data_IF_163145524418
#
_entry.id   IF_163145524418
#
_cell.length_a   1.000
_cell.length_b   1.000
_cell.length_c   1.000
_cell.angle_alpha   90.00
_cell.angle_beta   90.00
_cell.angle_gamma   90.00
#
_symmetry.space_group_name_H-M   'P 1'
#
loop_
_entity.id
_entity.type
_entity.pdbx_description
1 polymer ?
#
# COMPACT_ATOMS: atom_id res chain seq x y z
N UNK A 1 -52.61 31.14 23.07
CA UNK A 1 -51.65 30.60 21.48
C UNK A 1 -50.08 30.87 21.70
N UNK A 2 -49.46 29.67 22.22
CA UNK A 2 -48.15 29.35 22.54
C UNK A 2 -47.68 29.12 21.30
N UNK A 3 -46.29 29.59 21.15
CA UNK A 3 -45.24 29.74 20.11
C UNK A 3 -44.64 28.94 20.76
N UNK A 4 -44.88 27.73 19.64
CA UNK A 4 -43.30 26.67 19.86
C UNK A 4 -42.43 27.26 19.25
N UNK A 5 -41.33 26.86 19.97
CA UNK A 5 -39.56 27.51 19.83
C UNK A 5 -39.01 25.92 18.64
N UNK A 6 -38.79 27.03 17.44
CA UNK A 6 -37.86 26.11 16.86
C UNK A 6 -36.50 26.03 17.00
N UNK A 7 -35.72 25.22 17.89
CA UNK A 7 -34.60 25.15 18.40
C UNK A 7 -34.09 24.10 19.33
N UNK A 8 -33.49 23.19 18.35
CA UNK A 8 -32.68 21.67 18.73
C UNK A 8 -32.10 21.30 17.11
N UNK A 9 -31.79 21.28 16.52
CA UNK A 9 -31.04 21.02 15.24
C UNK A 9 -29.46 21.39 15.93
N UNK A 10 -28.88 20.42 16.81
CA UNK A 10 -27.50 20.75 17.12
C UNK A 10 -26.63 19.89 15.98
N UNK A 11 -25.68 20.63 15.58
CA UNK A 11 -24.71 20.23 14.64
C UNK A 11 -24.10 19.21 14.97
N UNK A 12 -24.82 17.51 14.74
CA UNK A 12 -23.70 17.11 14.67
C UNK A 12 -22.36 17.18 14.01
N UNK A 13 -21.25 17.72 14.81
CA UNK A 13 -19.59 17.65 14.18
C UNK A 13 -19.53 15.84 13.68
N UNK A 14 -19.61 15.74 12.90
CA UNK A 14 -18.65 14.64 12.19
C UNK A 14 -17.48 15.00 11.60
N UNK A 15 -17.00 14.23 12.94
CA UNK A 15 -15.59 14.19 13.85
C UNK A 15 -15.31 13.08 12.78
N UNK A 16 -14.49 12.86 11.84
CA UNK A 16 -14.03 11.75 11.44
C UNK A 16 -13.15 11.18 12.09
N UNK A 17 -13.56 9.81 12.11
CA UNK A 17 -12.86 9.15 12.72
C UNK A 17 -11.36 8.34 12.00
N UNK A 18 -10.70 9.20 12.39
CA UNK A 18 -9.24 8.78 11.80
C UNK A 18 -8.80 7.44 12.41
N UNK A 19 -9.53 6.32 11.80
CA UNK A 19 -8.20 5.03 12.30
C UNK A 19 -6.91 4.91 12.18
N UNK A 20 -6.25 4.79 13.33
CA UNK A 20 -4.60 4.58 13.12
C UNK A 20 -4.12 3.23 12.84
N UNK A 21 -3.88 2.61 11.63
CA UNK A 21 -4.00 1.18 11.98
C UNK A 21 -2.02 1.03 13.10
N UNK A 22 -2.14 -0.21 13.19
CA UNK A 22 -0.92 -0.88 13.30
C UNK A 22 -1.07 -2.61 12.51
N UNK A 23 0.41 -3.15 12.64
CA UNK A 23 0.05 -4.12 12.03
C UNK A 23 -1.06 -5.35 11.84
N UNK A 24 -1.37 -5.38 12.99
CA UNK A 24 -2.06 -6.70 12.89
C UNK A 24 -3.55 -6.07 12.87
N UNK A 25 -3.72 -4.70 12.74
CA UNK A 25 -5.31 -4.15 12.63
C UNK A 25 -5.19 -3.75 11.33
N UNK A 26 -4.22 -3.53 10.70
CA UNK A 26 -3.97 -3.47 8.64
C UNK A 26 -4.48 -4.24 8.19
N UNK A 27 -3.98 -5.80 8.13
CA UNK A 27 -4.00 -6.45 7.95
C UNK A 27 -5.63 -7.30 7.79
N UNK A 28 -6.60 -7.28 8.86
CA UNK A 28 -7.80 -7.02 8.85
C UNK A 28 -8.72 -6.63 8.44
N UNK A 29 -8.82 -5.24 8.75
CA UNK A 29 -9.04 -4.24 8.00
C UNK A 29 -9.04 -3.69 6.36
N UNK A 30 -7.30 -4.71 5.80
CA UNK A 30 -7.46 -4.69 4.60
C UNK A 30 -8.14 -5.91 3.95
N UNK A 31 -8.48 -7.23 4.95
CA UNK A 31 -9.07 -8.35 4.23
C UNK A 31 -10.36 -8.49 3.98
N UNK A 32 -11.01 -7.15 5.20
CA UNK A 32 -12.68 -7.06 5.20
C UNK A 32 -12.90 -5.68 3.95
N UNK A 33 -11.91 -5.04 3.53
CA UNK A 33 -11.74 -4.28 2.24
C UNK A 33 -12.01 -5.16 1.28
N UNK A 34 -11.32 -5.88 1.29
CA UNK A 34 -11.01 -7.09 0.13
C UNK A 34 -12.52 -8.21 -0.07
N UNK A 35 -13.10 -8.68 1.09
CA UNK A 35 -14.27 -9.31 0.84
C UNK A 35 -15.57 -8.57 0.95
N UNK A 36 -15.79 -6.94 1.66
CA UNK A 36 -16.97 -6.59 1.24
C UNK A 36 -16.51 -4.86 1.98
N UNK A 37 -15.96 -4.00 0.50
CA UNK A 37 -15.73 -3.04 0.57
C UNK A 37 -16.53 -1.97 0.75
N UNK A 38 -17.90 -1.46 1.02
CA UNK A 38 -18.83 -0.94 1.15
C UNK A 38 -18.87 -1.32 2.62
N UNK A 39 -19.00 -2.31 3.42
CA UNK A 39 -18.93 -2.90 5.09
C UNK A 39 -17.73 -1.92 5.57
N UNK A 40 -16.49 -2.66 4.95
CA UNK A 40 -15.05 -1.77 5.37
C UNK A 40 -15.15 -0.45 5.55
N UNK A 41 -15.25 0.36 4.25
CA UNK A 41 -15.74 1.74 4.23
C UNK A 41 -16.86 2.57 5.59
N UNK A 42 -17.69 2.11 5.80
CA UNK A 42 -18.57 2.02 6.70
C UNK A 42 -17.88 2.11 8.03
N UNK A 43 -17.19 0.90 7.96
CA UNK A 43 -16.48 1.22 9.19
C UNK A 43 -14.87 1.98 9.50
N UNK A 44 -14.17 1.80 8.45
CA UNK A 44 -12.92 2.70 8.38
C UNK A 44 -12.67 3.85 7.75
N UNK A 45 -13.58 3.97 7.06
CA UNK A 45 -13.49 5.35 6.20
C UNK A 45 -12.85 4.10 5.39
N UNK A 46 -12.79 5.04 3.85
CA UNK A 46 -12.14 5.05 2.50
C UNK A 46 -10.98 4.33 2.64
N UNK A 47 -10.50 3.09 2.07
CA UNK A 47 -9.01 2.64 2.19
C UNK A 47 -7.86 3.67 1.60
N UNK A 48 -8.46 4.79 0.94
CA UNK A 48 -7.30 5.53 0.75
C UNK A 48 -6.82 6.75 1.51
N UNK A 49 -7.80 6.71 2.94
CA UNK A 49 -7.96 7.72 4.16
C UNK A 49 -6.80 7.19 5.33
N UNK A 50 -6.51 5.96 4.96
CA UNK A 50 -6.12 5.08 6.54
C UNK A 50 -5.17 5.94 6.92
N UNK A 51 -4.59 6.06 8.11
CA UNK A 51 -3.84 6.22 8.76
C UNK A 51 -2.82 4.92 8.60
N UNK A 52 -1.49 4.65 8.21
CA UNK A 52 -0.42 3.72 8.19
C UNK A 52 0.36 4.21 9.09
N UNK A 53 0.59 5.51 9.31
CA UNK A 53 1.86 5.92 10.08
C UNK A 53 1.98 5.16 11.26
N UNK A 54 1.62 4.11 12.08
CA UNK A 54 1.84 3.20 12.89
C UNK A 54 2.44 1.76 12.59
N UNK A 55 2.10 1.54 10.78
CA UNK A 55 2.73 -0.06 10.31
C UNK A 55 3.70 -0.04 10.12
N UNK A 56 4.44 -0.90 10.70
CA UNK A 56 6.14 -0.99 10.24
C UNK A 56 6.63 -2.63 8.80
N UNK A 57 5.34 -3.26 8.67
CA UNK A 57 5.52 -4.21 8.07
C UNK A 57 3.88 -4.09 7.08
N UNK A 58 4.25 -4.60 5.72
CA UNK A 58 3.57 -4.52 4.67
C UNK A 58 3.66 -5.86 4.01
N UNK A 59 4.07 -6.90 4.79
CA UNK A 59 4.06 -7.76 4.28
C UNK A 59 3.36 -9.15 4.21
N UNK A 60 2.75 -9.02 2.89
CA UNK A 60 1.61 -9.75 2.23
C UNK A 60 0.38 -9.33 2.00
N UNK A 61 0.24 -7.72 2.26
CA UNK A 61 -0.78 -6.92 2.90
C UNK A 61 -2.11 -7.49 1.53
N UNK A 62 -1.23 -6.95 -0.13
CA UNK A 62 -2.10 -7.49 -0.90
C UNK A 62 -1.81 -8.81 -1.96
N UNK A 63 -1.00 -9.60 -0.92
CA UNK A 63 -1.05 -10.87 -1.39
C UNK A 63 -2.43 -11.55 -2.44
N UNK A 64 -1.84 -11.91 -3.82
CA UNK A 64 -3.21 -12.37 -4.37
C UNK A 64 -4.22 -11.57 -4.30
N UNK A 65 -4.45 -10.36 -4.13
CA UNK A 65 -5.52 -9.67 -4.60
C UNK A 65 -5.94 -8.96 -5.86
N UNK A 66 -6.33 -9.96 -6.39
CA UNK A 66 -6.50 -10.21 -8.41
C UNK A 66 -7.76 -8.81 -8.51
N UNK A 67 -8.31 -8.38 -7.83
CA UNK A 67 -8.95 -7.18 -8.36
C UNK A 67 -8.83 -5.95 -7.53
N UNK A 68 -8.19 -5.75 -6.77
CA UNK A 68 -7.54 -4.36 -6.03
C UNK A 68 -6.48 -3.81 -6.94
N UNK A 69 -7.38 -2.43 -7.18
CA UNK A 69 -7.20 -1.30 -7.72
C UNK A 69 -7.03 -0.02 -7.09
N UNK A 70 -7.13 0.12 -5.97
CA UNK A 70 -7.74 1.35 -4.88
C UNK A 70 -6.66 2.65 -5.19
N UNK A 71 -6.81 3.00 -4.89
CA UNK A 71 -5.28 4.62 -4.84
C UNK A 71 -5.14 4.45 -3.45
N UNK A 72 -4.19 4.29 -3.17
CA UNK A 72 -3.20 3.88 -1.51
C UNK A 72 -1.96 5.03 -1.60
N UNK A 73 -1.68 6.56 -2.73
CA UNK A 73 -1.07 6.74 -2.99
C UNK A 73 -0.47 8.00 -1.39
N UNK A 74 -1.71 8.25 -0.63
CA UNK A 74 -1.50 8.86 0.49
C UNK A 74 -1.51 8.31 1.87
N UNK A 75 -0.65 6.69 1.72
CA UNK A 75 -0.21 6.43 2.84
C UNK A 75 1.02 6.29 2.92
N UNK A 76 0.97 6.43 4.34
CA UNK A 76 2.34 6.83 5.43
C UNK A 76 3.12 5.80 5.35
N UNK A 77 4.46 5.61 4.42
CA UNK A 77 4.95 4.29 4.18
C UNK A 77 6.53 4.52 5.15
N UNK A 78 6.85 5.54 5.86
CA UNK A 78 7.86 6.18 6.37
C UNK A 78 8.00 5.51 7.39
N UNK A 79 7.84 4.63 8.90
CA UNK A 79 7.98 3.45 9.23
C UNK A 79 7.71 2.34 8.73
N UNK A 80 7.72 1.76 7.92
CA UNK A 80 7.92 0.30 6.97
C UNK A 80 9.20 0.02 6.32
N UNK A 81 9.31 -1.37 6.96
CA UNK A 81 10.72 -1.63 6.78
C UNK A 81 10.81 -3.11 6.66
N UNK A 82 9.71 -3.29 6.03
CA UNK A 82 9.23 -4.95 5.45
C UNK A 82 8.20 -4.64 4.06
N UNK A 83 8.27 -5.21 2.82
CA UNK A 83 7.37 -4.66 1.83
C UNK A 83 7.24 -6.26 0.78
N UNK A 84 8.24 -6.88 1.82
CA UNK A 84 7.99 -8.68 1.13
C UNK A 84 6.24 -9.08 0.83
N UNK A 85 6.33 -9.41 -0.76
CA UNK A 85 5.48 -9.90 -1.44
C UNK A 85 3.78 -8.82 -1.34
N UNK A 86 4.12 -7.94 -0.93
CA UNK A 86 3.33 -6.76 -0.40
C UNK A 86 2.25 -6.89 -1.78
N UNK A 87 2.70 -6.89 -2.84
CA UNK A 87 1.75 -6.99 -4.41
C UNK A 87 1.99 -8.23 -4.81
N UNK A 88 2.28 -9.22 -4.59
CA UNK A 88 2.83 -9.96 -5.24
C UNK A 88 1.24 -10.99 -5.70
N UNK A 89 1.34 -11.25 -7.02
CA UNK A 89 0.05 -11.95 -7.58
C UNK A 89 -1.34 -10.89 -7.71
N UNK A 90 -1.01 -9.17 -6.98
CA UNK A 90 -1.54 -8.24 -7.33
C UNK A 90 -1.86 -8.09 -8.96
N UNK A 91 -2.90 -8.79 -9.82
CA UNK A 91 -2.56 -8.32 -11.32
C UNK A 91 -3.72 -7.48 -12.01
N UNK A 92 -4.00 -7.04 -11.23
CA UNK A 92 -5.09 -5.36 -11.73
C UNK A 92 -4.51 -4.20 -10.85
N UNK A 93 -3.61 -4.51 -9.78
CA UNK A 93 -3.05 -3.17 -9.27
C UNK A 93 -1.94 -2.82 -10.12
N UNK A 94 -2.14 -1.12 -10.49
CA UNK A 94 -1.47 -0.19 -11.27
C UNK A 94 -1.75 0.99 -10.78
N UNK A 95 -2.07 1.31 -9.46
CA UNK A 95 -2.21 2.90 -9.01
C UNK A 95 -0.65 3.69 -8.54
N UNK A 96 -0.52 5.15 -8.66
CA UNK A 96 0.81 5.62 -8.48
C UNK A 96 0.75 6.05 -7.19
N UNK A 97 2.37 5.18 -6.92
CA UNK A 97 2.84 5.09 -5.46
C UNK A 97 4.63 5.40 -5.35
N UNK A 98 4.86 6.13 -6.25
CA UNK A 98 6.34 6.69 -6.77
C UNK A 98 6.37 8.00 -5.45
N UNK A 99 5.54 8.27 -4.80
CA UNK A 99 5.76 9.14 -3.65
C UNK A 99 5.87 8.91 -2.50
N UNK A 100 6.10 7.20 -2.47
CA UNK A 100 6.26 6.42 -0.49
C UNK A 100 7.43 6.81 -0.23
N UNK A 101 7.38 7.12 1.06
CA UNK A 101 9.08 7.52 1.67
C UNK A 101 9.18 5.89 2.03
N UNK A 102 9.96 5.47 1.22
CA UNK A 102 10.46 3.84 1.62
C UNK A 102 12.02 3.68 2.10
N UNK A 103 11.94 4.48 2.42
CA UNK A 103 13.84 4.82 2.61
C UNK A 103 14.54 3.89 3.93
N UNK A 104 13.04 3.68 4.55
CA UNK A 104 13.65 2.52 6.45
C UNK A 104 13.20 0.79 5.40
N UNK A 105 12.89 0.72 4.22
CA UNK A 105 12.44 -0.55 4.18
C UNK A 105 13.91 -1.40 4.15
N UNK A 106 13.96 -2.59 4.36
CA UNK A 106 15.24 -3.43 4.60
C UNK A 106 14.76 -4.48 3.53
N UNK A 107 13.60 -4.61 2.85
CA UNK A 107 13.02 -6.22 2.06
C UNK A 107 12.28 -5.95 1.35
N UNK A 108 12.16 -6.11 -0.11
CA UNK A 108 11.29 -5.82 -1.29
C UNK A 108 11.02 -6.96 -1.86
N UNK A 109 11.77 -8.67 -1.02
CA UNK A 109 11.46 -9.81 -1.64
C UNK A 109 9.91 -9.73 -2.32
N UNK A 110 9.53 -10.44 -3.79
CA UNK A 110 8.41 -11.10 -4.37
C UNK A 110 7.63 -9.30 -4.12
N UNK A 111 7.93 -8.28 -4.05
CA UNK A 111 6.93 -6.84 -4.24
C UNK A 111 5.82 -7.13 -5.24
N UNK A 112 6.16 -6.69 -6.41
CA UNK A 112 5.38 -6.96 -7.91
C UNK A 112 5.59 -8.21 -8.29
N UNK A 113 6.20 -9.29 -8.09
CA UNK A 113 6.02 -10.63 -8.78
C UNK A 113 4.43 -11.06 -8.62
N UNK A 114 4.39 -11.85 -10.52
CA UNK A 114 2.91 -11.46 -11.33
C UNK A 114 2.17 -10.14 -10.71
N UNK A 115 2.50 -9.26 -10.55
CA UNK A 115 1.70 -7.92 -10.76
C UNK A 115 1.61 -7.77 -12.32
N UNK A 116 1.11 -8.20 -12.92
CA UNK A 116 0.91 -8.37 -14.52
C UNK A 116 0.42 -7.14 -15.11
N UNK A 117 0.00 -5.89 -14.37
CA UNK A 117 -0.34 -4.52 -14.79
C UNK A 117 0.64 -3.63 -14.04
N UNK A 118 1.16 -3.61 -12.89
CA UNK A 118 1.84 -2.94 -12.26
C UNK A 118 3.05 -2.41 -13.19
N UNK A 119 2.72 -0.31 -14.02
CA UNK A 119 4.18 -0.57 -14.63
C UNK A 119 4.17 1.32 -13.98
N UNK A 120 3.86 1.78 -12.71
CA UNK A 120 3.90 2.64 -12.20
C UNK A 120 5.45 3.29 -12.19
N UNK A 121 5.36 4.89 -12.27
CA UNK A 121 7.00 5.44 -12.02
C UNK A 121 7.52 5.30 -10.80
N UNK A 122 8.48 4.29 -10.27
CA UNK A 122 8.98 4.47 -8.74
C UNK A 122 10.33 4.85 -8.73
N UNK A 123 11.07 5.51 -9.55
CA UNK A 123 12.74 6.11 -9.57
C UNK A 123 12.94 6.85 -8.28
N UNK A 124 11.86 7.38 -8.13
CA UNK A 124 12.33 8.31 -7.11
C UNK A 124 12.16 7.46 -5.35
N UNK A 125 12.12 6.27 -5.68
CA UNK A 125 12.39 5.75 -4.04
C UNK A 125 13.79 5.53 -3.88
N UNK A 126 13.75 5.89 -2.73
CA UNK A 126 15.26 5.74 -1.99
C UNK A 126 15.39 3.83 -1.26
N UNK A 127 16.04 3.26 -2.13
CA UNK A 127 15.90 2.02 -1.96
C UNK A 127 17.70 1.44 -1.03
N UNK A 128 18.27 3.08 -0.95
CA UNK A 128 19.78 2.86 -0.36
C UNK A 128 19.60 1.57 0.77
N UNK A 129 18.41 1.56 1.67
CA UNK A 129 18.24 0.81 2.75
C UNK A 129 18.33 -0.77 2.22
N UNK A 130 17.73 -1.32 1.43
CA UNK A 130 17.08 -2.13 0.93
C UNK A 130 18.65 -3.28 0.88
N UNK A 131 17.83 -4.58 0.99
CA UNK A 131 18.93 -5.79 0.97
C UNK A 131 18.58 -6.94 0.44
N UNK A 132 17.11 -6.99 0.07
CA UNK A 132 17.04 -7.91 -0.64
C UNK A 132 15.73 -7.80 -1.84
N UNK A 133 16.03 -7.95 -2.79
CA UNK A 133 15.00 -7.61 -3.97
C UNK A 133 15.20 -8.70 -4.96
N UNK A 134 15.09 -10.09 -4.25
CA UNK A 134 14.61 -11.28 -4.63
C UNK A 134 13.45 -11.18 -5.55
N UNK A 135 13.16 -11.82 -7.10
CA UNK A 135 12.17 -11.99 -7.42
C UNK A 135 11.43 -10.65 -7.77
N UNK A 136 11.93 -9.51 -7.04
CA UNK A 136 10.69 -8.63 -7.49
C UNK A 136 10.05 -7.36 -8.22
N UNK A 137 10.23 -8.00 -9.54
CA UNK A 137 9.23 -8.18 -10.75
C UNK A 137 9.22 -9.20 -11.42
N UNK A 138 9.95 -10.44 -10.75
CA UNK A 138 9.48 -11.65 -11.76
C UNK A 138 8.21 -11.82 -12.41
N UNK A 139 8.03 -12.09 -13.75
CA UNK A 139 6.53 -12.45 -14.27
C UNK A 139 5.67 -11.24 -14.27
N UNK A 140 6.41 -10.03 -14.32
CA UNK A 140 6.06 -8.81 -14.35
C UNK A 140 6.03 -8.16 -15.61
N UNK A 141 5.25 -7.21 -15.95
CA UNK A 141 5.38 -6.15 -17.00
C UNK A 141 5.92 -4.49 -16.90
N UNK A 142 6.55 -5.15 -15.57
CA UNK A 142 7.27 -3.46 -15.52
C UNK A 142 8.32 -3.11 -16.06
N UNK A 143 8.66 -2.04 -16.66
CA UNK A 143 9.45 -1.70 -17.53
C UNK A 143 10.33 -0.02 -17.44
N UNK A 144 9.57 0.34 -16.27
CA UNK A 144 9.72 2.37 -15.63
C UNK A 144 11.94 2.47 -15.57
N UNK A 145 11.88 3.10 -15.63
CA UNK A 145 13.13 3.37 -15.34
C UNK A 145 13.38 3.54 -13.35
N UNK A 146 14.74 2.79 -13.83
CA UNK A 146 15.50 2.78 -11.97
C UNK A 146 16.75 3.23 -11.74
N UNK A 147 17.01 4.29 -12.98
CA UNK A 147 18.64 4.92 -13.06
C UNK A 147 19.02 5.80 -11.84
N UNK A 148 18.16 5.81 -10.64
CA UNK A 148 18.44 6.67 -9.57
C UNK A 148 18.67 5.66 -8.19
N UNK A 149 18.38 4.63 -8.35
CA UNK A 149 18.42 3.74 -6.95
C UNK A 149 19.76 2.92 -7.27
N UNK A 150 19.96 3.56 -5.48
CA UNK A 150 21.84 2.88 -5.36
C UNK A 150 21.06 1.73 -4.68
N UNK A 151 21.82 0.67 -5.27
CA UNK A 151 21.57 -0.79 -4.92
C UNK A 151 22.81 -1.34 -4.39
N UNK A 152 23.83 -0.45 -3.62
CA UNK A 152 25.20 -1.09 -3.13
C UNK A 152 25.20 -1.89 -2.36
N UNK A 153 24.19 -1.56 -0.97
CA UNK A 153 23.35 -1.94 -0.17
C UNK A 153 22.84 -3.46 -0.55
N UNK A 154 22.48 -4.18 -1.55
CA UNK A 154 21.31 -5.26 -1.85
C UNK A 154 22.68 -6.22 -2.20
N UNK A 155 21.96 -7.37 -1.30
CA UNK A 155 22.45 -8.78 -0.88
C UNK A 155 21.96 -9.78 -2.00
N UNK A 156 20.94 -9.86 -2.20
CA UNK A 156 20.44 -10.58 -2.93
C UNK A 156 19.00 -10.01 -4.11
N UNK A 157 19.34 -10.22 -5.53
CA UNK A 157 18.84 -9.91 -6.44
C UNK A 157 18.85 -10.89 -7.29
N UNK A 158 18.36 -11.99 -6.96
CA UNK A 158 18.26 -13.37 -7.64
C UNK A 158 16.55 -13.37 -8.42
N UNK A 159 16.62 -13.94 -9.79
CA UNK A 159 15.27 -13.70 -10.47
C UNK A 159 14.27 -12.30 -10.45
N UNK A 160 15.16 -11.08 -9.98
CA UNK A 160 14.59 -10.07 -9.95
C UNK A 160 13.44 -9.38 -11.22
N UNK A 161 14.14 -9.91 -12.10
CA UNK A 161 13.51 -9.84 -13.43
C UNK A 161 13.18 -11.34 -14.25
N UNK A 162 12.97 -11.92 -13.47
CA UNK A 162 12.64 -13.82 -14.87
C UNK A 162 11.44 -13.71 -14.71
N UNK A 163 11.44 -13.84 -16.67
CA UNK A 163 9.92 -14.18 -16.74
C UNK A 163 9.55 -13.11 -17.16
N UNK A 164 10.10 -11.47 -17.06
CA UNK A 164 9.34 -10.42 -16.83
C UNK A 164 9.43 -9.88 -18.55
N UNK A 165 8.51 -9.32 -19.01
CA UNK A 165 8.58 -8.92 -20.52
C UNK A 165 8.95 -7.59 -20.54
#
# INVERSE_FOLDING_TARGET
>A
MSKLSKNGLSKISNKTVIFKFKNETIAIAVNEWMENPEKAEAKYGHISKWDTSQVTTMNRLFFKATLFNEPIDEWDMSNVTDMSYMFSNATTFNQSIGNWDVSKVTTMKYLFSNATTFNQPIEEWDVSNVRNMESMFSASVFNQLLNSWDVSNVLNMDRMFAFSN
#
